data_IF_001794611995
#
_entry.id   IF_001794611995
#
_cell.length_a   1.000
_cell.length_b   1.000
_cell.length_c   1.000
_cell.angle_alpha   90.00
_cell.angle_beta   90.00
_cell.angle_gamma   90.00
#
_symmetry.space_group_name_H-M   'P 1'
#
loop_
_entity.id
_entity.type
_entity.pdbx_description
1 polymer ?
#
# COMPACT_ATOMS: atom_id res chain seq x y z
N UNK A 1 15.90 52.11 21.18
CA UNK A 1 13.99 51.71 20.62
C UNK A 1 14.53 51.44 19.42
N UNK A 2 15.12 49.69 19.18
CA UNK A 2 15.48 49.34 18.07
C UNK A 2 13.78 48.31 17.79
N UNK A 3 12.97 48.92 17.09
CA UNK A 3 11.78 47.82 16.72
C UNK A 3 12.17 46.13 16.36
N UNK A 4 11.88 45.80 17.17
CA UNK A 4 12.15 44.07 16.56
C UNK A 4 10.50 44.09 15.79
N UNK A 5 11.16 43.87 14.13
CA UNK A 5 10.12 43.43 13.92
C UNK A 5 9.86 41.35 13.73
N UNK A 6 8.82 40.65 14.41
CA UNK A 6 8.29 39.90 14.63
C UNK A 6 8.38 39.01 12.94
N UNK A 7 9.24 38.05 12.74
CA UNK A 7 8.87 37.55 11.67
C UNK A 7 7.63 36.93 11.21
N UNK A 8 7.81 37.70 9.99
CA UNK A 8 5.98 36.88 9.26
C UNK A 8 5.85 35.75 9.10
N UNK A 9 4.51 35.05 9.51
CA UNK A 9 4.50 33.66 9.33
C UNK A 9 4.71 33.32 7.92
N UNK A 10 5.62 32.68 7.73
CA UNK A 10 6.24 31.89 6.42
C UNK A 10 4.77 31.23 5.67
N UNK A 11 4.13 31.10 5.17
CA UNK A 11 2.48 30.47 4.31
C UNK A 11 3.09 29.27 4.36
N UNK A 12 2.75 28.14 4.83
CA UNK A 12 2.93 26.98 4.75
C UNK A 12 2.89 26.25 3.52
N UNK A 13 3.87 25.63 2.65
CA UNK A 13 3.73 25.61 1.32
C UNK A 13 2.46 24.27 1.10
N UNK A 14 1.57 25.29 -0.02
CA UNK A 14 0.20 24.13 -0.24
C UNK A 14 0.79 22.67 -0.59
N UNK A 15 -0.40 21.89 -0.66
CA UNK A 15 -0.10 20.37 -1.34
C UNK A 15 0.31 20.49 -2.57
N UNK A 16 1.44 19.63 -3.66
CA UNK A 16 1.74 19.45 -4.66
C UNK A 16 0.33 18.87 -5.21
N UNK A 17 -0.06 19.73 -6.37
CA UNK A 17 -1.35 18.82 -7.10
C UNK A 17 -0.87 18.62 -8.83
N UNK A 18 -1.32 17.23 -8.85
CA UNK A 18 -0.64 16.74 -10.45
C UNK A 18 -1.33 17.53 -11.45
N UNK A 19 -0.94 18.02 -12.09
CA UNK A 19 -1.56 18.48 -13.40
C UNK A 19 -1.86 17.85 -14.59
N UNK A 20 -2.13 17.89 -15.53
CA UNK A 20 -3.14 16.97 -15.86
C UNK A 20 -2.51 16.26 -16.99
N UNK A 21 -1.16 16.96 -16.94
CA UNK A 21 -0.22 15.96 -17.73
C UNK A 21 0.60 14.93 -17.03
N UNK A 22 0.84 15.04 -15.94
CA UNK A 22 1.25 14.40 -15.10
C UNK A 22 0.44 13.48 -14.96
N UNK A 23 -0.30 13.40 -14.78
CA UNK A 23 -1.87 12.51 -14.34
C UNK A 23 -1.63 11.55 -15.77
N UNK A 24 -1.90 12.03 -16.69
CA UNK A 24 -2.28 11.39 -17.92
C UNK A 24 -0.75 10.31 -18.19
N UNK A 25 0.52 10.90 -17.58
CA UNK A 25 2.09 10.39 -17.53
C UNK A 25 2.04 9.30 -17.08
N UNK A 26 1.42 9.65 -15.81
CA UNK A 26 1.28 8.32 -14.44
C UNK A 26 0.41 7.34 -15.55
N UNK A 27 -0.69 7.75 -15.66
CA UNK A 27 -1.24 6.48 -16.10
C UNK A 27 -0.86 5.70 -17.37
N UNK A 28 -0.29 6.56 -18.38
CA UNK A 28 0.09 5.41 -19.27
C UNK A 28 1.32 4.64 -18.74
N UNK A 29 2.57 5.03 -17.58
CA UNK A 29 3.18 4.63 -17.61
C UNK A 29 2.80 3.28 -16.83
N UNK A 30 1.87 3.03 -15.57
CA UNK A 30 1.11 2.38 -15.25
C UNK A 30 0.54 1.36 -16.37
N UNK A 31 -0.44 1.83 -17.33
CA UNK A 31 -1.05 1.03 -18.45
C UNK A 31 0.25 0.05 -19.21
N UNK A 32 1.22 0.08 -19.51
CA UNK A 32 2.68 -0.31 -19.68
C UNK A 32 3.04 -1.76 -18.56
N UNK A 33 2.67 -1.49 -17.57
CA UNK A 33 2.72 -2.59 -16.44
C UNK A 33 4.33 -3.18 -16.56
N UNK A 34 5.22 -2.01 -17.35
CA UNK A 34 6.77 -2.66 -17.31
C UNK A 34 7.54 -1.66 -16.08
N UNK A 35 8.33 -2.82 -15.70
CA UNK A 35 9.66 -1.88 -14.69
C UNK A 35 10.28 -1.34 -15.73
N UNK A 36 11.04 -0.28 -14.81
CA UNK A 36 11.56 0.52 -15.82
C UNK A 36 13.04 -0.22 -16.39
N UNK A 37 13.53 -0.50 -17.61
CA UNK A 37 14.99 -0.87 -18.35
C UNK A 37 15.87 -0.97 -17.60
N UNK A 38 16.53 0.35 -17.41
CA UNK A 38 17.37 0.34 -16.51
C UNK A 38 17.43 -0.32 -14.74
N UNK A 39 16.08 -0.69 -14.10
CA UNK A 39 16.21 -1.20 -13.34
C UNK A 39 16.06 -2.80 -13.53
N UNK A 40 15.61 -3.49 -14.50
CA UNK A 40 15.58 -4.18 -15.10
C UNK A 40 16.89 -5.07 -15.15
N UNK A 41 18.01 -4.30 -16.32
CA UNK A 41 19.18 -4.52 -16.72
C UNK A 41 20.14 -4.49 -15.58
N UNK A 42 20.13 -3.69 -14.46
CA UNK A 42 20.76 -3.11 -13.34
C UNK A 42 20.48 -4.38 -12.43
N UNK A 43 19.37 -4.84 -12.28
CA UNK A 43 19.14 -5.65 -11.96
C UNK A 43 19.72 -7.71 -11.99
N UNK A 44 19.71 -7.44 -13.32
CA UNK A 44 20.39 -8.70 -13.65
C UNK A 44 22.08 -8.50 -14.04
N UNK A 45 22.63 -7.48 -14.25
CA UNK A 45 24.09 -7.10 -13.82
C UNK A 45 24.78 -7.02 -12.64
N UNK A 46 23.90 -6.64 -11.19
CA UNK A 46 24.20 -6.95 -10.15
C UNK A 46 24.49 -8.57 -10.00
N UNK A 47 23.81 -9.14 -10.00
CA UNK A 47 23.08 -10.85 -10.12
C UNK A 47 24.61 -11.87 -10.18
N UNK A 48 25.10 -11.11 -12.13
CA UNK A 48 26.28 -11.63 -12.65
C UNK A 48 27.32 -11.41 -11.84
N UNK A 49 27.28 -9.69 -11.52
CA UNK A 49 28.74 -9.31 -10.70
C UNK A 49 28.88 -10.47 -9.52
N UNK A 50 27.68 -10.47 -8.78
CA UNK A 50 27.97 -11.05 -7.21
C UNK A 50 28.02 -12.51 -7.41
N UNK A 51 27.89 -13.04 -8.71
CA UNK A 51 27.85 -14.75 -8.66
C UNK A 51 28.77 -14.96 -9.65
N UNK A 52 29.40 -13.96 -10.54
CA UNK A 52 30.45 -14.24 -11.07
C UNK A 52 30.81 -15.01 -12.18
N UNK A 53 29.37 -14.88 -12.70
CA UNK A 53 28.78 -16.04 -13.38
C UNK A 53 27.80 -15.37 -14.62
N UNK A 54 27.48 -15.85 -15.92
CA UNK A 54 26.84 -15.07 -17.16
C UNK A 54 25.20 -15.62 -16.49
N UNK A 55 23.86 -14.88 -16.94
CA UNK A 55 22.92 -15.11 -16.40
C UNK A 55 22.59 -16.56 -17.45
N UNK A 56 22.89 -17.20 -18.05
CA UNK A 56 22.73 -17.90 -18.61
C UNK A 56 23.25 -19.79 -18.37
N UNK A 57 24.15 -19.36 -17.03
CA UNK A 57 24.91 -20.08 -16.27
C UNK A 57 23.87 -20.86 -15.27
N UNK A 58 23.36 -22.69 -15.67
CA UNK A 58 22.40 -23.37 -15.36
C UNK A 58 22.76 -23.40 -13.69
N UNK A 59 23.92 -23.53 -13.14
CA UNK A 59 24.07 -23.67 -11.77
C UNK A 59 23.34 -22.55 -11.02
N UNK A 60 23.70 -21.42 -11.43
CA UNK A 60 23.61 -20.12 -10.57
C UNK A 60 22.11 -19.87 -10.96
N UNK A 61 21.32 -20.01 -12.22
CA UNK A 61 20.06 -20.05 -11.99
C UNK A 61 19.21 -21.46 -10.97
N UNK A 62 19.79 -21.95 -10.81
CA UNK A 62 19.15 -23.31 -10.05
C UNK A 62 19.21 -22.64 -9.22
N UNK A 63 20.38 -22.01 -8.44
CA UNK A 63 20.80 -21.47 -6.80
C UNK A 63 19.67 -20.35 -6.80
N UNK A 64 19.02 -19.23 -7.82
CA UNK A 64 18.37 -18.67 -7.74
C UNK A 64 17.09 -18.95 -7.31
N UNK A 65 16.78 -19.84 -8.01
CA UNK A 65 15.16 -20.74 -7.94
C UNK A 65 14.92 -21.11 -6.96
N UNK A 66 15.88 -22.18 -6.09
CA UNK A 66 15.98 -22.78 -4.98
C UNK A 66 15.73 -21.84 -3.60
N UNK A 67 16.67 -20.36 -3.65
CA UNK A 67 16.44 -19.63 -2.70
C UNK A 67 15.24 -18.87 -2.73
N UNK A 68 14.49 -18.31 -4.04
CA UNK A 68 12.82 -17.87 -4.29
C UNK A 68 12.11 -19.09 -3.37
N UNK A 69 12.20 -20.57 -3.91
CA UNK A 69 11.40 -21.41 -3.20
C UNK A 69 11.66 -21.63 -1.51
N UNK A 70 12.87 -21.48 -1.22
CA UNK A 70 13.14 -21.44 0.30
C UNK A 70 12.39 -20.12 1.04
N UNK A 71 12.14 -18.89 0.40
CA UNK A 71 11.75 -17.61 0.37
C UNK A 71 10.13 -17.61 0.69
N UNK A 72 9.44 -18.46 -0.25
CA UNK A 72 8.02 -18.57 -0.61
C UNK A 72 7.76 -19.62 0.93
N UNK A 73 8.18 -20.82 0.76
CA UNK A 73 7.86 -22.04 1.82
C UNK A 73 7.88 -21.26 3.36
N UNK A 74 9.48 -20.56 3.31
CA UNK A 74 9.73 -19.53 4.69
C UNK A 74 8.38 -18.75 5.46
N UNK A 75 7.98 -18.07 4.02
CA UNK A 75 6.67 -17.11 4.43
C UNK A 75 5.49 -17.59 4.30
N UNK A 76 5.32 -18.59 4.00
CA UNK A 76 4.14 -19.53 4.46
C UNK A 76 4.15 -20.02 5.61
N UNK A 77 5.28 -20.52 6.39
CA UNK A 77 5.27 -20.79 7.47
C UNK A 77 4.72 -20.02 9.19
N UNK A 78 3.79 -20.11 9.86
CA UNK A 78 3.85 -19.39 11.23
C UNK A 78 5.04 -18.66 11.80
N UNK A 79 4.86 -17.67 11.58
CA UNK A 79 5.72 -16.60 12.19
C UNK A 79 6.91 -16.89 12.97
N UNK A 80 6.77 -17.30 14.29
CA UNK A 80 7.44 -18.34 14.88
C UNK A 80 8.44 -19.56 14.54
N UNK A 81 7.91 -19.84 13.21
CA UNK A 81 8.94 -20.92 12.85
C UNK A 81 9.36 -20.33 11.31
N UNK A 82 9.52 -18.85 11.32
CA UNK A 82 10.31 -18.53 9.98
C UNK A 82 11.74 -18.65 10.65
N UNK A 83 12.53 -19.22 9.85
CA UNK A 83 14.11 -19.18 10.45
C UNK A 83 14.72 -18.28 8.74
N UNK A 84 14.06 -17.66 7.63
CA UNK A 84 14.78 -17.66 6.80
C UNK A 84 15.09 -16.20 6.63
N UNK A 85 16.64 -15.88 6.84
CA UNK A 85 16.79 -13.75 7.01
C UNK A 85 17.21 -13.82 5.43
N UNK A 86 16.46 -12.67 5.04
CA UNK A 86 16.56 -12.21 3.64
C UNK A 86 18.07 -11.62 2.98
N UNK A 87 18.55 -11.98 4.00
CA UNK A 87 20.11 -10.90 4.43
C UNK A 87 21.29 -11.09 3.89
N UNK A 88 21.32 -12.43 3.21
CA UNK A 88 22.57 -12.90 2.67
C UNK A 88 22.38 -13.62 1.43
N UNK A 89 23.81 -13.66 0.88
CA UNK A 89 24.26 -14.38 -0.43
C UNK A 89 22.64 -14.42 -1.77
N UNK A 90 22.62 -15.79 -2.00
CA UNK A 90 21.06 -16.07 -2.87
C UNK A 90 20.00 -15.85 -2.51
N UNK A 91 19.92 -15.02 -1.21
CA UNK A 91 18.63 -14.84 -0.83
C UNK A 91 18.31 -13.11 -0.94
N UNK A 92 19.14 -12.09 -1.06
CA UNK A 92 19.22 -11.10 -1.85
C UNK A 92 19.32 -11.34 -2.97
N UNK A 93 19.71 -11.78 -4.31
CA UNK A 93 19.64 -11.99 -5.25
C UNK A 93 18.44 -12.84 -5.69
N UNK A 94 17.75 -13.52 -5.10
CA UNK A 94 16.47 -13.98 -5.32
C UNK A 94 15.26 -12.77 -4.97
N UNK A 95 15.26 -12.43 -3.93
CA UNK A 95 14.42 -11.41 -3.59
C UNK A 95 14.93 -9.91 -4.71
N UNK A 96 15.76 -9.39 -5.30
CA UNK A 96 15.90 -8.60 -6.36
C UNK A 96 15.25 -9.35 -7.75
N UNK A 97 15.26 -10.54 -8.06
CA UNK A 97 15.03 -11.28 -8.98
C UNK A 97 13.27 -11.45 -9.10
N UNK A 98 12.54 -11.83 -7.95
CA UNK A 98 11.36 -11.93 -7.83
C UNK A 98 10.61 -10.74 -6.85
N UNK A 99 11.17 -10.50 -6.10
CA UNK A 99 9.83 -9.39 -4.75
C UNK A 99 10.34 -7.81 -5.61
N UNK A 100 11.10 -7.43 -5.77
CA UNK A 100 11.71 -6.26 -5.81
C UNK A 100 10.84 -5.59 -7.18
N UNK A 101 10.54 -6.09 -8.43
CA UNK A 101 10.13 -5.59 -9.34
C UNK A 101 8.74 -5.14 -9.51
N UNK A 102 7.79 -6.29 -8.13
CA UNK A 102 6.06 -6.36 -7.63
C UNK A 102 6.39 -5.30 -6.61
N UNK A 103 7.16 -4.77 -5.53
CA UNK A 103 7.33 -3.83 -4.84
C UNK A 103 7.26 -2.61 -5.48
N UNK A 104 8.38 -2.31 -6.28
CA UNK A 104 8.53 -1.31 -6.91
C UNK A 104 6.99 -0.28 -7.28
N UNK A 105 6.48 -1.30 -8.38
CA UNK A 105 5.51 -0.97 -9.05
C UNK A 105 4.73 -0.25 -7.92
N UNK A 106 3.97 -1.55 -6.82
CA UNK A 106 3.66 -1.30 -5.68
C UNK A 106 3.68 0.15 -5.42
N UNK A 107 4.96 0.48 -4.98
CA UNK A 107 5.35 1.29 -4.19
C UNK A 107 4.83 2.98 -5.30
N UNK A 108 4.92 2.47 -6.07
CA UNK A 108 4.47 3.84 -7.67
C UNK A 108 2.92 3.83 -7.55
N UNK A 109 2.46 3.10 -7.41
CA UNK A 109 1.02 3.16 -7.37
C UNK A 109 0.43 3.77 -5.79
N UNK A 110 1.09 3.88 -4.71
CA UNK A 110 0.86 4.55 -3.54
C UNK A 110 1.58 5.93 -3.30
N UNK A 111 2.52 6.61 -4.11
CA UNK A 111 2.76 7.27 -4.77
C UNK A 111 1.62 8.41 -5.28
N UNK A 112 1.35 7.62 -6.19
CA UNK A 112 0.30 8.37 -7.10
C UNK A 112 -1.10 8.33 -6.60
N UNK A 113 -1.38 7.93 -4.86
CA UNK A 113 -2.55 7.94 -4.71
C UNK A 113 -2.27 9.04 -3.85
N UNK A 114 -1.09 8.92 -3.00
CA UNK A 114 -0.72 9.70 -2.17
C UNK A 114 -0.78 11.68 -2.64
N UNK A 115 -0.52 11.49 -4.18
CA UNK A 115 -0.39 12.54 -4.52
C UNK A 115 -1.89 13.08 -4.88
N UNK A 116 -2.60 11.65 -5.14
CA UNK A 116 -4.01 12.02 -5.97
C UNK A 116 -5.06 12.92 -3.94
N UNK A 117 -4.69 11.74 -3.45
CA UNK A 117 -4.84 12.10 -1.64
C UNK A 117 -4.50 13.87 -0.92
N UNK A 118 -3.68 14.92 -2.53
CA UNK A 118 -2.72 16.05 -2.01
C UNK A 118 -1.76 15.96 -1.18
N UNK A 119 -1.55 14.86 -0.81
CA UNK A 119 0.15 14.38 0.52
C UNK A 119 0.83 14.76 -0.02
N UNK A 120 1.38 15.17 -1.13
CA UNK A 120 2.60 15.22 -1.47
C UNK A 120 2.88 17.18 -1.70
N UNK A 121 4.37 16.74 -0.84
CA UNK A 121 4.46 18.73 -1.47
C UNK A 121 5.44 18.88 -2.34
N UNK A 122 5.49 20.32 -2.69
CA UNK A 122 6.63 20.43 -4.10
C UNK A 122 8.22 19.86 -3.66
N UNK A 123 8.73 19.90 -2.15
CA UNK A 123 9.98 18.99 -1.79
C UNK A 123 9.68 18.36 -0.21
N UNK A 124 9.56 17.26 -0.61
CA UNK A 124 9.57 15.92 0.61
C UNK A 124 10.95 15.43 1.37
N UNK A 125 10.72 15.29 2.39
CA UNK A 125 12.17 14.55 3.19
C UNK A 125 10.84 13.45 3.60
N UNK A 126 11.58 12.43 3.11
CA UNK A 126 10.95 10.82 3.13
C UNK A 126 12.27 10.74 3.70
N UNK A 127 11.60 9.60 4.69
CA UNK A 127 12.18 8.56 5.57
C UNK A 127 11.82 7.23 5.54
N UNK A 128 12.48 6.08 4.92
CA UNK A 128 11.70 4.33 4.28
C UNK A 128 13.02 3.62 5.61
N UNK A 129 12.25 3.02 6.41
CA UNK A 129 12.66 2.22 7.10
C UNK A 129 12.70 0.71 6.97
N UNK A 130 13.75 0.06 6.97
CA UNK A 130 13.78 -1.15 6.65
C UNK A 130 13.77 -1.17 4.99
N UNK A 131 14.78 -0.62 4.71
CA UNK A 131 14.57 -0.06 2.87
C UNK A 131 15.27 -1.14 2.28
N UNK A 132 15.53 -2.20 2.64
CA UNK A 132 16.35 -3.76 1.92
C UNK A 132 17.13 -3.36 1.19
N UNK A 133 17.02 -3.81 -0.44
CA UNK A 133 17.97 -3.62 -1.36
C UNK A 133 17.34 -1.74 -2.29
N UNK A 134 17.03 -1.33 -1.48
CA UNK A 134 16.41 -0.24 -1.91
C UNK A 134 15.05 0.30 -2.88
N UNK A 135 14.04 -0.85 -2.51
CA UNK A 135 12.91 -0.53 -3.39
C UNK A 135 12.17 0.98 -3.57
N UNK A 136 11.69 1.01 -2.17
CA UNK A 136 10.92 2.33 -1.67
C UNK A 136 11.89 3.91 -2.31
N UNK A 137 13.01 4.07 -1.90
CA UNK A 137 14.20 5.18 -2.80
C UNK A 137 13.97 4.70 -4.37
N UNK A 138 13.79 4.16 -4.85
CA UNK A 138 13.96 4.07 -6.29
C UNK A 138 13.00 4.03 -7.15
N UNK A 139 11.90 3.70 -6.26
CA UNK A 139 10.28 3.82 -6.83
C UNK A 139 10.05 5.31 -6.76
N UNK A 140 10.31 6.18 -5.67
CA UNK A 140 10.35 7.13 -5.13
C UNK A 140 11.50 8.33 -6.61
N UNK A 141 12.20 7.70 -6.86
CA UNK A 141 13.11 8.42 -7.95
C UNK A 141 12.46 8.27 -9.48
N UNK A 142 11.91 7.24 -9.79
CA UNK A 142 11.18 6.82 -11.00
C UNK A 142 9.98 7.93 -10.66
N UNK A 143 9.10 8.04 -9.83
CA UNK A 143 7.76 8.67 -9.80
C UNK A 143 7.94 10.26 -9.33
N UNK A 144 8.69 10.52 -8.97
CA UNK A 144 9.05 12.29 -9.13
C UNK A 144 9.96 12.21 -10.42
N UNK A 145 10.74 12.04 -11.09
CA UNK A 145 11.14 12.09 -12.37
C UNK A 145 10.40 12.16 -13.26
N UNK A 146 8.76 11.70 -13.19
CA UNK A 146 7.73 11.96 -14.00
C UNK A 146 6.71 12.93 -14.02
N UNK A 147 6.97 14.17 -12.64
CA UNK A 147 6.50 14.84 -12.18
C UNK A 147 7.33 16.11 -12.77
N UNK A 148 6.92 17.21 -12.97
CA UNK A 148 7.34 19.10 -13.53
C UNK A 148 8.23 19.35 -12.69
N UNK A 149 7.69 19.42 -11.38
CA UNK A 149 8.76 20.98 -10.16
C UNK A 149 8.35 19.73 -9.51
N UNK A 150 8.55 18.49 -9.09
CA UNK A 150 7.91 18.31 -7.34
C UNK A 150 9.64 17.32 -7.53
N UNK A 151 10.36 17.33 -5.99
CA UNK A 151 11.56 16.38 -5.43
C UNK A 151 11.39 15.92 -3.94
N UNK A 152 12.27 15.31 -3.99
CA UNK A 152 12.35 14.43 -2.82
C UNK A 152 14.10 14.47 -2.04
N UNK A 153 14.38 14.54 -1.23
CA UNK A 153 15.33 14.00 -0.15
C UNK A 153 15.01 12.60 0.35
N UNK A 154 15.37 11.96 0.27
CA UNK A 154 15.13 10.56 0.51
C UNK A 154 16.53 9.97 1.84
N UNK A 155 15.64 9.68 2.58
CA UNK A 155 16.69 8.87 3.87
C UNK A 155 16.34 7.41 4.07
N UNK A 156 16.57 6.37 4.11
CA UNK A 156 16.77 5.23 4.54
C UNK A 156 17.49 4.30 5.98
N UNK A 157 16.74 3.52 6.34
CA UNK A 157 17.41 2.66 7.80
C UNK A 157 17.53 1.46 7.02
N UNK A 158 18.74 0.42 7.09
CA UNK A 158 19.06 -0.94 7.02
C UNK A 158 20.06 -1.86 7.56
N UNK A 159 19.46 -2.65 8.62
CA UNK A 159 20.61 -3.43 8.86
C UNK A 159 21.55 -4.75 8.17
N UNK A 160 21.38 -5.22 6.81
CA UNK A 160 21.71 -6.08 6.17
C UNK A 160 23.01 -4.97 5.06
N UNK A 161 24.18 -5.43 5.27
CA UNK A 161 25.29 -4.38 4.43
C UNK A 161 25.11 -5.42 3.19
N UNK A 162 24.62 -6.57 3.15
CA UNK A 162 24.12 -7.04 1.35
C UNK A 162 22.95 -6.34 0.66
N UNK A 163 21.91 -5.95 1.79
CA UNK A 163 20.79 -5.04 1.05
C UNK A 163 21.59 -3.44 0.44
N UNK A 164 22.32 -3.11 1.56
CA UNK A 164 23.07 -1.69 1.47
C UNK A 164 23.43 -1.73 0.29
N UNK A 165 24.67 -2.79 0.06
CA UNK A 165 25.28 -2.99 -1.08
C UNK A 165 24.68 -2.84 -2.57
N UNK A 166 23.88 -3.61 -2.09
CA UNK A 166 22.78 -3.89 -3.67
C UNK A 166 22.36 -2.56 -3.96
N UNK A 167 21.12 -2.16 -3.14
CA UNK A 167 20.89 -0.97 -2.98
C UNK A 167 21.39 0.28 -3.36
N UNK A 168 22.90 0.46 -2.94
CA UNK A 168 23.74 1.24 -3.38
C UNK A 168 24.09 1.40 -4.66
N UNK A 169 24.30 -0.13 -4.90
CA UNK A 169 24.52 -0.11 -7.16
C UNK A 169 23.44 0.10 -7.69
N UNK A 170 22.53 -0.38 -7.11
CA UNK A 170 21.07 -0.01 -8.05
C UNK A 170 20.76 1.60 -7.99
N UNK A 171 20.91 2.39 -7.10
CA UNK A 171 20.88 3.56 -7.05
C UNK A 171 22.13 4.54 -7.90
N UNK A 172 23.65 4.11 -7.66
CA UNK A 172 24.19 4.72 -8.60
C UNK A 172 24.14 4.04 -10.14
N UNK A 173 23.28 3.51 -10.81
CA UNK A 173 23.09 2.95 -12.09
C UNK A 173 22.06 3.94 -12.45
N UNK A 174 20.64 3.69 -11.87
CA UNK A 174 19.43 4.25 -11.88
C UNK A 174 19.21 5.59 -11.53
N UNK A 175 19.80 6.00 -10.43
CA UNK A 175 19.18 7.62 -10.18
C UNK A 175 20.34 8.93 -10.70
N UNK A 176 19.65 9.43 -11.79
CA UNK A 176 20.66 10.66 -11.90
C UNK A 176 21.16 11.47 -10.91
N UNK A 177 22.30 11.92 -10.91
CA UNK A 177 23.31 13.01 -10.09
C UNK A 177 22.71 14.53 -10.15
N UNK A 178 22.24 14.69 -9.08
CA UNK A 178 21.84 16.32 -9.08
C UNK A 178 20.40 16.13 -9.83
N UNK A 179 20.02 15.65 -10.07
CA UNK A 179 18.04 15.55 -10.37
C UNK A 179 17.33 16.09 -9.28
N UNK A 180 15.77 15.72 -9.71
CA UNK A 180 14.71 15.99 -8.11
C UNK A 180 14.82 14.93 -7.36
N UNK A 181 15.28 14.02 -7.43
CA UNK A 181 15.56 13.42 -5.64
C UNK A 181 16.94 13.31 -5.17
N UNK A 182 17.42 13.24 -4.21
CA UNK A 182 19.11 13.04 -3.76
C UNK A 182 18.52 11.93 -3.08
N UNK A 183 18.91 10.52 -3.11
CA UNK A 183 18.28 9.49 -2.53
C UNK A 183 19.90 9.80 -1.48
N UNK A 184 20.02 9.70 -0.43
CA UNK A 184 20.84 9.92 0.53
C UNK A 184 21.49 7.65 0.65
N UNK A 185 22.79 8.20 0.80
CA UNK A 185 23.13 6.56 1.53
C UNK A 185 22.62 5.83 2.72
N UNK A 186 21.90 4.49 2.54
CA UNK A 186 21.12 4.37 3.88
C UNK A 186 22.19 4.14 4.86
N UNK A 187 21.26 4.51 5.99
CA UNK A 187 22.36 4.28 7.60
C UNK A 187 21.46 3.32 8.03
N UNK A 188 23.31 2.32 8.25
CA UNK A 188 23.06 1.34 8.80
C UNK A 188 22.68 1.07 10.77
N UNK A 189 22.05 0.71 10.56
CA UNK A 189 21.48 0.07 11.66
C UNK A 189 20.01 -0.54 12.14
N UNK A 190 19.77 -1.05 13.38
CA UNK A 190 18.64 -1.77 13.65
C UNK A 190 18.03 -0.74 13.69
N UNK A 191 16.25 -1.02 13.44
CA UNK A 191 14.96 -0.36 13.61
C UNK A 191 14.45 -0.43 14.99
N UNK A 192 15.18 -1.57 15.63
CA UNK A 192 14.49 -1.53 17.20
C UNK A 192 15.15 -0.93 18.08
N UNK A 193 16.58 -0.93 17.55
CA UNK A 193 17.57 -0.01 18.27
C UNK A 193 17.58 1.58 19.35
N UNK A 194 16.34 1.93 18.40
CA UNK A 194 16.12 3.31 18.24
C UNK A 194 16.50 3.81 16.64
N UNK A 195 16.01 5.32 17.46
CA UNK A 195 16.43 6.37 16.15
C UNK A 195 17.64 6.85 15.88
N UNK A 196 18.54 6.23 14.52
CA UNK A 196 19.60 6.84 14.22
C UNK A 196 19.91 8.49 14.05
N UNK A 197 20.47 9.21 14.60
CA UNK A 197 21.11 10.22 15.19
C UNK A 197 21.10 11.30 13.71
N UNK A 198 21.57 10.21 12.61
CA UNK A 198 21.20 11.15 10.87
C UNK A 198 19.78 11.26 10.57
N UNK A 199 18.78 10.77 11.52
CA UNK A 199 17.74 10.85 10.79
C UNK A 199 17.05 12.58 10.99
N UNK A 200 16.85 12.99 9.67
CA UNK A 200 16.10 14.25 9.78
C UNK A 200 15.51 14.97 11.59
N UNK A 201 15.63 15.77 11.67
CA UNK A 201 14.26 16.00 12.95
C UNK A 201 12.75 16.03 12.52
N UNK A 202 12.78 16.49 11.60
CA UNK A 202 11.27 16.21 10.76
C UNK A 202 11.61 15.86 9.32
N UNK A 203 10.22 14.91 8.80
CA UNK A 203 10.18 13.87 7.75
C UNK A 203 8.62 14.24 7.68
N UNK A 204 8.40 14.55 6.59
CA UNK A 204 6.96 14.31 5.99
C UNK A 204 6.25 13.48 5.44
N UNK A 205 7.23 12.42 4.79
CA UNK A 205 6.38 11.19 5.17
C UNK A 205 7.22 9.46 5.36
N UNK A 206 7.07 9.32 6.27
CA UNK A 206 7.46 7.73 6.77
C UNK A 206 6.82 6.56 6.23
N UNK A 207 7.73 5.75 5.33
CA UNK A 207 7.33 4.78 5.16
C UNK A 207 7.50 2.82 5.51
N UNK A 208 6.78 2.28 5.82
CA UNK A 208 7.19 0.78 6.48
C UNK A 208 7.05 0.03 5.49
N UNK A 209 7.73 -0.60 4.61
CA UNK A 209 7.39 -1.83 3.47
C UNK A 209 7.72 -2.68 3.66
N UNK A 210 6.59 -3.72 4.15
CA UNK A 210 7.05 -5.13 4.30
C UNK A 210 8.05 -5.28 5.34
N UNK A 211 8.47 -4.74 6.32
CA UNK A 211 8.94 -4.66 7.28
C UNK A 211 8.07 -4.81 8.48
N UNK A 212 7.50 -4.25 9.26
CA UNK A 212 6.54 -4.83 10.05
C UNK A 212 6.19 -6.00 10.43
N UNK A 213 6.19 -6.99 9.88
CA UNK A 213 5.71 -8.21 9.89
C UNK A 213 6.71 -8.92 9.93
N UNK A 214 8.01 -8.84 9.79
CA UNK A 214 9.69 -9.35 10.57
C UNK A 214 9.89 -8.96 11.49
N UNK A 215 9.40 -7.73 11.97
CA UNK A 215 9.62 -6.70 13.33
C UNK A 215 8.94 -7.65 14.57
N UNK A 216 9.50 -8.35 15.50
CA UNK A 216 9.58 -8.65 16.42
C UNK A 216 8.01 -9.58 16.53
N UNK A 217 8.15 -10.92 17.15
CA UNK A 217 6.98 -12.44 17.25
C UNK A 217 6.45 -11.75 18.56
N UNK A 218 6.25 -10.31 18.85
CA UNK A 218 5.81 -10.08 20.35
C UNK A 218 4.07 -9.57 19.88
N UNK A 219 3.62 -8.76 20.64
CA UNK A 219 2.24 -8.35 20.38
C UNK A 219 2.06 -7.07 19.79
N UNK A 220 1.15 -6.91 19.29
CA UNK A 220 0.56 -5.79 18.47
C UNK A 220 1.37 -3.92 18.96
N UNK A 221 1.16 -4.24 20.38
CA UNK A 221 1.64 -3.18 21.21
C UNK A 221 3.43 -2.91 20.39
N UNK A 222 4.11 -3.44 20.26
CA UNK A 222 5.59 -3.78 20.65
C UNK A 222 5.64 -2.87 18.84
N UNK A 223 5.33 -3.20 18.00
CA UNK A 223 5.04 -2.77 16.70
C UNK A 223 4.39 -1.43 16.81
N UNK A 224 3.60 -0.92 17.66
CA UNK A 224 2.88 0.30 17.77
C UNK A 224 3.92 1.18 18.32
N UNK A 225 4.39 0.48 19.51
CA UNK A 225 5.15 1.52 19.68
C UNK A 225 6.96 1.79 19.14
N UNK A 226 7.20 0.89 18.31
CA UNK A 226 7.84 1.66 16.87
C UNK A 226 7.54 2.59 16.24
N UNK A 227 6.13 1.84 15.57
CA UNK A 227 5.83 2.97 14.94
C UNK A 227 5.63 4.67 15.45
N UNK A 228 5.22 4.49 16.57
CA UNK A 228 4.96 5.63 17.73
C UNK A 228 6.54 6.72 17.35
N UNK A 229 7.52 5.85 17.67
CA UNK A 229 9.17 6.13 18.24
C UNK A 229 9.13 6.64 17.11
N UNK A 230 9.36 6.23 16.14
CA UNK A 230 9.35 7.12 14.30
C UNK A 230 8.77 8.36 14.08
N UNK A 231 7.27 8.11 14.58
CA UNK A 231 6.38 9.28 14.68
C UNK A 231 6.86 10.60 15.40
N UNK A 232 7.76 10.49 16.04
CA UNK A 232 8.53 11.72 16.51
C UNK A 232 9.00 12.36 16.01
N UNK A 233 9.73 11.98 14.74
CA UNK A 233 10.25 12.66 13.45
C UNK A 233 9.30 12.88 12.48
N UNK A 234 7.93 13.02 12.53
CA UNK A 234 7.13 13.02 11.22
C UNK A 234 6.64 14.59 11.79
N UNK A 235 6.49 15.42 10.57
CA UNK A 235 6.07 16.67 10.80
C UNK A 235 4.25 16.77 10.98
N UNK A 236 3.93 17.68 11.17
CA UNK A 236 2.51 17.93 11.55
C UNK A 236 1.55 17.31 10.53
N UNK A 237 1.76 18.16 9.76
CA UNK A 237 1.35 17.75 8.25
C UNK A 237 1.81 16.55 7.81
N UNK A 238 2.74 15.73 8.01
CA UNK A 238 3.17 14.91 7.45
C UNK A 238 2.38 12.98 7.63
N UNK A 239 2.82 12.37 6.68
CA UNK A 239 1.80 11.03 6.67
C UNK A 239 2.91 9.64 6.87
N UNK A 240 2.71 8.71 7.66
CA UNK A 240 3.01 7.50 7.49
C UNK A 240 2.34 6.50 6.79
N UNK A 241 3.02 6.07 5.98
CA UNK A 241 2.80 4.84 4.98
C UNK A 241 2.80 3.19 5.40
N UNK A 242 2.41 2.91 6.09
CA UNK A 242 2.47 1.13 6.23
C UNK A 242 2.15 0.16 5.39
N UNK A 243 2.51 -0.40 4.91
CA UNK A 243 2.15 -1.75 3.50
C UNK A 243 2.65 -3.04 3.81
N UNK A 244 1.92 -3.80 3.69
CA UNK A 244 2.05 -5.31 4.38
C UNK A 244 1.44 -6.22 2.96
N UNK A 245 1.87 -7.93 3.28
CA UNK A 245 1.60 -8.73 2.46
C UNK A 245 -0.24 -8.55 2.54
N UNK A 246 -0.84 -9.38 1.49
CA UNK A 246 -2.15 -8.97 1.07
C UNK A 246 -3.07 -10.23 2.24
N UNK A 247 -2.00 -11.21 2.67
CA UNK A 247 -2.77 -12.50 3.06
C UNK A 247 -3.53 -12.10 4.05
N UNK A 248 -4.71 -13.20 4.08
CA UNK A 248 -5.44 -12.85 5.42
C UNK A 248 -4.81 -12.05 6.55
N UNK A 249 -3.96 -13.27 7.13
CA UNK A 249 -3.28 -12.81 8.41
C UNK A 249 -2.44 -11.75 8.86
N UNK A 250 -1.65 -11.14 7.84
CA UNK A 250 -0.81 -9.78 7.65
C UNK A 250 -1.46 -9.22 7.53
N UNK A 251 -2.79 -8.54 6.65
CA UNK A 251 -3.66 -7.74 6.93
C UNK A 251 -4.64 -7.30 7.81
N UNK A 252 -5.15 -8.16 8.81
CA UNK A 252 -5.55 -8.30 9.75
C UNK A 252 -4.70 -7.79 11.11
N UNK A 253 -3.70 -8.26 10.95
CA UNK A 253 -2.40 -7.63 11.91
C UNK A 253 -2.19 -6.17 11.56
N UNK A 254 -2.56 -5.98 10.50
CA UNK A 254 -2.46 -4.58 9.99
C UNK A 254 -3.55 -3.23 10.30
N UNK A 255 -4.77 -3.95 9.74
CA UNK A 255 -6.06 -3.37 10.95
C UNK A 255 -5.50 -2.69 12.81
N UNK A 256 -5.28 -4.28 13.38
CA UNK A 256 -5.09 -4.05 14.86
C UNK A 256 -4.27 -3.26 14.69
N UNK A 257 -2.90 -3.50 13.89
CA UNK A 257 -1.57 -2.33 14.44
C UNK A 257 -2.46 -0.58 13.94
N UNK A 258 -3.20 -0.53 13.41
CA UNK A 258 -3.83 0.97 12.69
C UNK A 258 -4.43 1.04 13.68
N UNK A 259 -5.40 0.12 14.53
CA UNK A 259 -6.50 0.73 15.71
C UNK A 259 -5.38 0.90 16.93
N UNK A 260 -4.39 0.21 17.54
CA UNK A 260 -3.55 0.35 18.60
C UNK A 260 -2.72 1.86 17.80
N UNK A 261 -2.27 2.79 16.89
CA UNK A 261 -1.79 3.22 16.51
C UNK A 261 -2.64 4.82 16.74
N UNK A 262 -4.31 4.19 16.23
CA UNK A 262 -5.49 5.40 16.38
C UNK A 262 -5.42 5.77 17.90
N UNK A 263 -5.37 4.64 18.89
CA UNK A 263 -5.55 4.67 20.38
C UNK A 263 -4.47 5.82 20.86
N UNK A 264 -3.01 5.53 20.32
CA UNK A 264 -1.96 6.45 20.89
C UNK A 264 -2.06 7.80 19.79
N UNK A 265 -2.60 8.18 19.49
CA UNK A 265 -3.41 9.70 18.74
C UNK A 265 -3.03 9.62 17.45
N UNK A 266 -2.70 9.07 16.71
CA UNK A 266 -2.72 8.92 15.50
C UNK A 266 -3.68 8.72 14.05
N UNK A 267 -4.28 9.69 13.23
CA UNK A 267 -5.20 9.17 12.50
C UNK A 267 -5.14 8.71 11.17
N UNK A 268 -6.57 7.37 11.44
CA UNK A 268 -6.14 6.57 10.60
C UNK A 268 -6.67 7.66 9.02
N UNK A 269 -5.95 8.22 7.92
CA UNK A 269 -6.16 8.44 6.58
C UNK A 269 -7.03 7.87 5.73
N UNK A 270 -6.69 6.78 5.76
CA UNK A 270 -6.75 5.49 4.23
C UNK A 270 -6.60 4.39 4.88
N UNK A 271 -7.42 3.38 4.59
CA UNK A 271 -8.66 3.19 4.02
C UNK A 271 -9.57 3.37 4.76
N UNK A 272 -9.67 2.87 5.92
CA UNK A 272 -10.73 2.67 7.07
C UNK A 272 -11.51 4.20 7.18
N UNK A 273 -13.27 4.37 7.14
CA UNK A 273 -13.93 5.55 7.02
C UNK A 273 -14.75 5.84 8.38
N UNK A 274 -14.49 4.50 8.86
CA UNK A 274 -15.02 5.02 10.62
C UNK A 274 -16.42 5.56 10.30
N UNK A 275 -17.59 5.14 9.49
CA UNK A 275 -18.50 5.90 9.00
C UNK A 275 -19.96 6.25 10.07
N UNK A 276 -19.85 5.63 10.98
CA UNK A 276 -20.66 5.34 12.07
C UNK A 276 -19.98 6.27 13.74
N UNK A 277 -19.35 6.36 13.43
CA UNK A 277 -18.21 6.80 14.47
C UNK A 277 -17.99 5.65 15.72
N UNK A 278 -18.30 4.49 15.48
CA UNK A 278 -17.40 3.48 16.37
C UNK A 278 -16.48 2.93 16.07
N UNK A 279 -15.92 1.85 16.80
CA UNK A 279 -14.93 1.27 16.70
C UNK A 279 -14.89 0.04 16.04
N UNK A 280 -14.01 -0.37 15.34
CA UNK A 280 -13.94 -1.81 14.31
C UNK A 280 -13.34 -2.84 15.30
N UNK A 281 -13.71 -4.27 14.82
CA UNK A 281 -13.40 -5.29 15.66
C UNK A 281 -12.60 -6.19 14.13
N UNK A 282 -11.33 -5.51 13.78
CA UNK A 282 -10.69 -6.27 12.78
C UNK A 282 -10.55 -8.36 12.87
N UNK A 283 -10.70 -8.41 13.59
CA UNK A 283 -10.78 -9.77 13.71
C UNK A 283 -10.72 -10.92 12.58
N UNK A 284 -11.43 -10.42 11.57
CA UNK A 284 -11.64 -11.35 10.26
C UNK A 284 -11.68 -9.94 8.79
N UNK A 285 -10.60 -8.95 9.06
CA UNK A 285 -10.49 -7.43 8.25
C UNK A 285 -9.43 -8.09 7.51
N UNK A 286 -9.79 -9.17 6.38
CA UNK A 286 -8.82 -9.29 5.50
C UNK A 286 -9.57 -8.60 4.33
N UNK A 287 -8.59 -7.29 4.23
CA UNK A 287 -8.98 -5.83 3.69
C UNK A 287 -7.61 -5.56 2.58
N UNK A 288 -7.04 -5.83 0.90
CA UNK A 288 -6.60 -5.45 0.43
C UNK A 288 -6.79 -4.91 -0.65
N UNK A 289 -5.86 -4.56 -1.10
CA UNK A 289 -6.23 -3.75 -2.91
C UNK A 289 -5.35 -4.50 -3.89
N UNK A 290 -5.66 -4.80 -5.08
CA UNK A 290 -4.97 -5.37 -6.23
C UNK A 290 -4.67 -4.02 -7.08
N UNK A 291 -3.85 -4.45 -8.16
CA UNK A 291 -3.10 -3.35 -9.33
C UNK A 291 -3.41 -4.53 -10.65
N UNK A 292 -3.45 -3.87 -11.54
CA UNK A 292 -2.88 -4.77 -13.06
C UNK A 292 -1.62 -5.61 -12.86
N UNK A 293 -1.56 -6.65 -12.94
CA UNK A 293 -0.33 -7.55 -13.39
C UNK A 293 0.46 -6.80 -13.65
N UNK A 294 2.50 -6.80 -13.60
CA UNK A 294 3.25 -6.54 -14.10
C UNK A 294 3.24 -7.14 -15.44
N UNK A 295 4.03 -7.00 -16.22
CA UNK A 295 4.69 -7.52 -17.28
C UNK A 295 5.58 -8.87 -16.58
N UNK A 296 6.28 -9.50 -16.92
CA UNK A 296 7.48 -10.26 -16.22
C UNK A 296 8.62 -9.60 -16.49
N UNK A 297 9.56 -9.46 -15.68
CA UNK A 297 10.93 -8.65 -16.46
C UNK A 297 12.14 -10.23 -16.50
N UNK A 298 13.21 -9.15 -17.47
CA UNK A 298 13.90 -10.73 -18.06
C UNK A 298 14.39 -11.60 -17.62
N UNK A 299 14.82 -11.53 -15.97
CA UNK A 299 15.08 -11.87 -14.70
C UNK A 299 13.77 -13.05 -14.72
N UNK A 300 12.37 -12.93 -14.51
CA UNK A 300 11.20 -13.67 -14.00
C UNK A 300 11.51 -14.57 -15.24
N UNK A 301 11.22 -14.15 -16.77
CA UNK A 301 11.66 -14.54 -17.91
C UNK A 301 12.59 -16.10 -18.12
N UNK A 302 14.10 -15.39 -17.48
CA UNK A 302 15.35 -16.75 -17.50
C UNK A 302 15.03 -17.32 -16.88
N UNK A 303 14.53 -16.85 -15.78
CA UNK A 303 14.01 -18.52 -14.35
C UNK A 303 12.80 -19.61 -14.50
N UNK A 304 12.28 -18.60 -15.88
CA UNK A 304 11.10 -19.51 -15.93
C UNK A 304 11.18 -20.62 -16.69
N UNK A 305 12.33 -20.69 -17.19
CA UNK A 305 12.47 -21.46 -18.71
C UNK A 305 13.20 -23.01 -17.55
N UNK A 306 12.10 -23.67 -17.25
CA UNK A 306 12.74 -24.95 -16.58
C UNK A 306 10.51 -25.70 -16.70
N UNK A 307 10.78 -26.42 -15.84
CA UNK A 307 9.96 -27.54 -15.93
C UNK A 307 8.55 -27.02 -14.98
N UNK A 308 8.69 -26.06 -13.79
CA UNK A 308 8.01 -25.27 -13.28
C UNK A 308 7.92 -24.04 -13.41
N UNK A 309 7.69 -23.26 -14.56
CA UNK A 309 7.64 -21.86 -15.12
C UNK A 309 6.95 -20.61 -14.06
N UNK A 310 5.75 -21.17 -14.10
CA UNK A 310 4.77 -20.15 -13.16
C UNK A 310 5.55 -19.98 -11.67
N UNK A 311 6.50 -20.82 -11.06
CA UNK A 311 6.86 -20.98 -9.77
C UNK A 311 7.67 -19.94 -9.79
N UNK A 312 8.25 -19.04 -10.71
CA UNK A 312 9.60 -18.01 -11.02
C UNK A 312 8.62 -16.39 -11.21
N UNK A 313 7.41 -16.76 -11.99
CA UNK A 313 6.87 -15.45 -12.32
C UNK A 313 5.96 -14.63 -10.97
N UNK A 314 6.36 -13.54 -10.67
CA UNK A 314 5.96 -12.81 -9.89
C UNK A 314 5.44 -11.59 -10.36
N UNK A 315 4.07 -11.83 -11.02
CA UNK A 315 3.26 -10.45 -11.40
C UNK A 315 2.47 -9.64 -10.57
N UNK A 316 1.87 -10.18 -10.10
CA UNK A 316 0.77 -9.68 -9.32
C UNK A 316 0.78 -8.91 -8.02
N UNK A 317 0.18 -7.79 -7.92
CA UNK A 317 0.69 -6.44 -7.23
C UNK A 317 -1.05 -6.68 -6.59
N UNK A 318 -0.65 -7.07 -4.93
CA UNK A 318 -1.54 -7.49 -3.86
C UNK A 318 -0.86 -6.81 -2.79
N UNK A 319 -1.82 -5.92 -1.89
CA UNK A 319 -1.20 -5.45 -0.45
C UNK A 319 -2.17 -4.66 0.34
N UNK A 320 -1.60 -4.96 1.91
CA UNK A 320 -2.74 -4.44 2.23
C UNK A 320 -1.92 -2.96 2.92
N UNK A 321 -2.66 -1.83 2.99
CA UNK A 321 -1.44 -0.35 3.60
C UNK A 321 -2.61 0.01 4.39
N UNK A 322 -2.02 1.36 5.02
CA UNK A 322 -2.85 2.29 5.99
C UNK A 322 -1.52 3.63 5.87
N UNK A 323 -2.61 4.75 5.42
CA UNK A 323 -2.03 6.20 6.21
C UNK A 323 -2.42 6.29 7.29
N UNK A 324 -1.44 7.29 8.23
CA UNK A 324 -1.76 7.76 9.59
C UNK A 324 -0.75 9.00 9.26
N UNK A 325 -1.52 9.91 9.84
CA UNK A 325 -1.27 11.41 9.90
C UNK A 325 -1.67 11.64 11.43
N UNK A 326 -0.93 12.96 11.52
CA UNK A 326 -1.05 13.60 12.97
C UNK A 326 -1.97 14.71 13.17
N UNK A 327 -2.54 15.21 11.57
CA UNK A 327 -3.28 16.78 11.94
C UNK A 327 -4.52 16.22 11.75
N UNK A 328 -5.16 14.77 11.80
CA UNK A 328 -6.67 14.42 12.06
C UNK A 328 -7.78 14.52 10.71
N UNK A 329 -6.22 14.87 9.41
CA UNK A 329 -6.77 14.47 8.12
C UNK A 329 -7.48 13.30 7.74
N UNK A 330 -8.24 13.22 7.08
CA UNK A 330 -9.26 11.75 6.73
C UNK A 330 -9.58 12.03 4.92
N UNK A 331 -9.49 10.68 4.30
CA UNK A 331 -9.80 10.59 2.64
C UNK A 331 -10.72 11.03 2.64
N UNK A 332 -11.92 10.25 3.77
CA UNK A 332 -13.19 10.26 3.46
C UNK A 332 -13.75 10.69 5.05
N UNK A 333 -14.29 11.53 4.65
CA UNK A 333 -14.59 12.82 6.08
C UNK A 333 -16.20 12.12 6.87
N UNK A 334 -16.83 11.61 5.58
CA UNK A 334 -18.36 11.33 5.38
C UNK A 334 -18.69 10.58 6.42
N UNK A 335 -19.95 10.99 7.46
CA UNK A 335 -20.58 10.45 8.51
C UNK A 335 -21.60 10.09 8.14
N UNK A 336 -22.64 9.37 8.43
CA UNK A 336 -24.19 8.77 8.44
C UNK A 336 -24.51 9.50 9.27
N UNK A 337 -25.18 10.76 8.58
CA UNK A 337 -26.72 11.40 9.51
C UNK A 337 -27.05 10.53 10.56
N UNK A 338 -27.26 10.99 11.78
CA UNK A 338 -28.26 10.58 12.92
C UNK A 338 -29.82 10.75 12.54
N UNK A 339 -30.63 9.26 12.66
CA UNK A 339 -32.12 8.81 11.88
C UNK A 339 -31.75 9.03 10.24
N UNK A 340 -30.80 8.75 9.67
CA UNK A 340 -30.99 8.20 8.32
C UNK A 340 -31.95 6.33 8.60
N UNK A 341 -32.74 6.25 7.43
CA UNK A 341 -32.72 5.16 7.47
C UNK A 341 -32.01 4.30 6.50
N UNK A 342 -30.64 4.09 7.01
CA UNK A 342 -29.63 3.06 6.41
C UNK A 342 -29.32 2.00 6.92
N UNK A 343 -29.50 0.80 6.53
CA UNK A 343 -28.70 -0.45 7.50
C UNK A 343 -27.54 -0.45 7.52
N UNK A 344 -27.29 -0.12 9.37
CA UNK A 344 -25.56 -0.67 9.36
C UNK A 344 -25.49 -2.28 9.39
N UNK A 345 -24.28 -2.23 9.15
CA UNK A 345 -23.95 -4.04 8.35
C UNK A 345 -23.70 -4.61 9.88
N UNK A 346 -23.69 -4.26 10.96
CA UNK A 346 -23.49 -5.46 12.44
C UNK A 346 -25.38 -5.80 12.38
N UNK A 347 -26.31 -4.89 11.96
CA UNK A 347 -27.30 -5.86 12.42
C UNK A 347 -28.22 -6.50 10.71
N UNK A 348 -27.65 -6.84 9.87
CA UNK A 348 -27.81 -7.43 8.57
C UNK A 348 -27.80 -8.25 8.34
N UNK A 349 -28.18 -9.63 9.75
CA UNK A 349 -28.70 -10.80 9.85
C UNK A 349 -30.17 -10.50 9.88
N UNK A 350 -30.61 -9.47 10.44
CA UNK A 350 -31.90 -8.67 10.83
C UNK A 350 -33.20 -8.98 9.26
N UNK A 351 -31.97 -9.06 8.15
CA UNK A 351 -32.42 -8.33 7.01
C UNK A 351 -32.40 -9.50 5.70
N UNK A 352 -32.14 -10.81 6.47
CA UNK A 352 -32.08 -11.41 5.15
C UNK A 352 -33.24 -11.55 4.49
N UNK A 353 -33.08 -11.88 3.08
CA UNK A 353 -34.34 -11.54 1.88
C UNK A 353 -35.15 -10.17 2.03
N UNK A 354 -34.57 -9.42 2.77
CA UNK A 354 -35.11 -8.08 2.41
C UNK A 354 -34.48 -7.25 1.70
N UNK A 355 -35.24 -6.06 1.69
CA UNK A 355 -34.71 -5.29 0.31
C UNK A 355 -34.30 -3.96 1.02
N UNK A 356 -33.32 -3.29 1.29
CA UNK A 356 -32.46 -2.83 1.98
C UNK A 356 -31.57 -1.34 1.69
N UNK A 357 -31.66 -0.24 2.44
CA UNK A 357 -30.88 1.00 1.46
C UNK A 357 -29.57 0.81 2.63
N UNK A 358 -28.27 0.72 2.58
CA UNK A 358 -26.86 0.66 3.31
C UNK A 358 -25.70 1.85 2.14
N UNK A 359 -25.19 1.95 3.34
CA UNK A 359 -23.84 2.75 3.74
C UNK A 359 -22.91 2.32 3.70
N UNK A 360 -22.01 1.69 2.75
CA UNK A 360 -20.67 1.05 3.26
C UNK A 360 -19.09 1.86 2.20
N UNK A 361 -18.40 1.86 2.76
CA UNK A 361 -16.63 1.84 2.08
C UNK A 361 -16.65 0.26 1.06
N UNK A 362 -16.38 0.26 -0.22
CA UNK A 362 -15.91 -0.31 -0.88
C UNK A 362 -14.26 -0.83 -1.10
N UNK A 363 -14.34 -1.93 -0.20
CA UNK A 363 -12.92 -2.63 0.42
C UNK A 363 -12.47 -3.78 0.01
N UNK A 364 -12.24 -3.83 -1.34
CA UNK A 364 -11.71 -4.58 -2.34
C UNK A 364 -11.84 -4.25 -3.62
N UNK A 365 -11.10 -4.55 -4.80
CA UNK A 365 -11.24 -4.76 -6.26
C UNK A 365 -12.15 -5.53 -6.39
N UNK A 366 -12.22 -6.03 -7.69
CA UNK A 366 -13.50 -7.10 -8.21
C UNK A 366 -12.86 -8.35 -7.63
N UNK A 367 -13.87 -9.27 -6.63
CA UNK A 367 -13.32 -10.91 -6.55
C UNK A 367 -14.03 -11.70 -7.29
N UNK A 368 -14.51 -11.26 -7.78
CA UNK A 368 -15.83 -11.72 -8.48
C UNK A 368 -14.89 -12.81 -9.84
N UNK A 369 -16.01 -13.25 -10.59
CA UNK A 369 -15.64 -13.67 -12.17
C UNK A 369 -15.94 -12.80 -13.00
N UNK A 370 -16.29 -13.27 -14.42
CA UNK A 370 -16.89 -12.49 -15.23
C UNK A 370 -18.25 -12.58 -15.30
N UNK A 371 -19.05 -13.44 -14.92
CA UNK A 371 -19.98 -13.50 -14.84
C UNK A 371 -20.86 -12.66 -13.55
N UNK A 372 -20.32 -12.40 -12.18
CA UNK A 372 -20.28 -11.61 -10.95
C UNK A 372 -19.54 -11.00 -10.66
N UNK A 373 -19.45 -9.85 -10.64
CA UNK A 373 -18.47 -8.81 -10.21
C UNK A 373 -19.01 -9.11 -8.72
N UNK A 374 -17.75 -9.05 -7.76
CA UNK A 374 -18.25 -8.99 -6.34
C UNK A 374 -16.96 -7.96 -5.92
N UNK A 375 -17.44 -7.30 -4.65
CA UNK A 375 -16.54 -5.88 -3.83
C UNK A 375 -17.04 -6.31 -2.41
N UNK A 376 -16.18 -6.61 -1.80
CA UNK A 376 -16.01 -6.12 0.09
C UNK A 376 -16.78 -5.48 0.37
N UNK A 377 -17.31 -5.23 1.19
CA UNK A 377 -17.99 -3.44 1.65
C UNK A 377 -17.81 -3.67 3.24
N UNK A 378 -17.27 -2.34 4.03
CA UNK A 378 -17.10 -2.28 5.43
C UNK A 378 -18.22 -0.99 6.21
N UNK A 379 -18.45 -1.04 6.42
CA UNK A 379 -18.97 0.28 7.44
C UNK A 379 -18.40 0.51 8.87
N UNK A 380 -17.47 -0.45 9.00
CA UNK A 380 -16.57 -0.66 10.47
C UNK A 380 -17.09 -1.36 11.80
N UNK A 381 -18.68 -2.26 11.27
CA UNK A 381 -19.53 -2.35 12.74
C UNK A 381 -20.26 -3.70 11.93
N UNK A 382 -19.60 -4.20 10.69
CA UNK A 382 -19.81 -5.75 10.38
C UNK A 382 -19.24 -7.05 11.60
N UNK A 383 -19.89 -8.12 11.69
CA UNK A 383 -18.83 -9.02 12.31
C UNK A 383 -18.72 -10.19 11.42
N UNK A 384 -19.06 -10.23 10.65
CA UNK A 384 -18.90 -10.90 9.53
C UNK A 384 -18.71 -10.45 8.14
N UNK A 385 -17.92 -10.73 6.84
CA UNK A 385 -17.35 -10.58 5.92
C UNK A 385 -19.36 -10.01 5.02
N UNK A 386 -19.18 -9.07 3.98
CA UNK A 386 -20.19 -8.34 3.68
C UNK A 386 -19.73 -8.15 2.30
N UNK A 387 -20.51 -8.46 0.98
CA UNK A 387 -20.11 -8.83 -0.20
C UNK A 387 -21.19 -8.24 -0.94
N UNK A 388 -20.91 -6.94 -2.06
CA UNK A 388 -21.40 -6.28 -2.88
C UNK A 388 -21.71 -7.58 -4.08
N UNK A 389 -22.36 -7.52 -4.57
CA UNK A 389 -22.53 -8.91 -6.09
C UNK A 389 -23.56 -8.17 -6.97
N UNK A 390 -22.54 -7.61 -8.06
CA UNK A 390 -23.13 -7.28 -9.37
C UNK A 390 -23.00 -8.54 -10.56
N UNK A 391 -23.80 -8.99 -10.54
CA UNK A 391 -24.19 -9.67 -12.02
C UNK A 391 -23.91 -8.78 -13.08
N UNK A 392 -22.82 -9.29 -14.17
CA UNK A 392 -22.33 -8.13 -15.21
C UNK A 392 -23.70 -7.80 -15.97
N UNK A 393 -24.68 -9.26 -16.46
CA UNK A 393 -25.90 -8.48 -17.13
C UNK A 393 -27.00 -7.24 -16.11
N UNK A 394 -26.81 -7.54 -15.08
CA UNK A 394 -27.62 -6.36 -14.16
C UNK A 394 -26.69 -4.40 -14.34
N UNK A 395 -25.74 -4.61 -15.04
CA UNK A 395 -24.84 -3.88 -15.02
C UNK A 395 -25.49 -2.03 -15.54
N UNK A 396 -25.74 -0.90 -14.99
CA UNK A 396 -26.54 0.10 -15.52
C UNK A 396 -25.54 1.17 -15.38
N UNK A 397 -25.92 2.41 -15.73
CA UNK A 397 -25.20 3.68 -15.67
C UNK A 397 -25.48 3.76 -13.63
N UNK A 398 -26.50 3.60 -13.29
CA UNK A 398 -27.00 3.75 -12.08
C UNK A 398 -26.53 2.90 -10.97
N UNK A 399 -25.64 1.97 -11.21
CA UNK A 399 -24.80 1.40 -10.38
C UNK A 399 -23.58 0.94 -10.58
N UNK A 400 -22.78 0.99 -12.20
CA UNK A 400 -21.40 1.12 -12.01
C UNK A 400 -20.60 1.72 -11.30
N UNK A 401 -20.86 2.52 -10.52
CA UNK A 401 -20.07 3.47 -9.64
C UNK A 401 -19.04 2.14 -8.74
N UNK A 402 -19.60 1.35 -8.46
CA UNK A 402 -19.24 0.55 -7.96
C UNK A 402 -17.58 -0.08 -8.69
N UNK A 403 -17.99 -0.39 -9.49
CA UNK A 403 -16.71 -1.07 -10.66
C UNK A 403 -15.91 0.27 -10.48
N UNK A 404 -15.68 1.40 -10.56
CA UNK A 404 -15.06 2.56 -11.17
C UNK A 404 -14.32 3.29 -9.92
N UNK A 405 -15.09 3.14 -8.39
CA UNK A 405 -14.63 3.79 -7.27
C UNK A 405 -13.43 2.82 -6.65
N UNK A 406 -12.57 3.67 -6.21
CA UNK A 406 -11.41 3.74 -5.48
C UNK A 406 -11.44 2.73 -4.37
N UNK A 407 -10.86 1.64 -4.27
CA UNK A 407 -10.41 1.35 -3.15
C UNK A 407 -10.59 2.15 -1.70
N UNK A 408 -11.94 1.75 -0.49
CA UNK A 408 -11.94 3.14 0.39
C UNK A 408 -12.76 3.88 -0.05
N UNK A 409 -13.36 4.20 -0.84
CA UNK A 409 -14.60 4.94 -1.31
C UNK A 409 -15.90 4.92 -0.67
N UNK A 410 -16.48 5.75 0.09
CA UNK A 410 -17.85 5.38 0.75
C UNK A 410 -19.04 5.92 -0.41
N UNK A 411 -19.63 4.20 -0.54
CA UNK A 411 -20.74 4.48 -1.19
C UNK A 411 -22.14 4.16 -0.44
N UNK A 412 -22.87 4.72 -0.77
CA UNK A 412 -24.48 4.82 -0.50
C UNK A 412 -25.18 3.66 -1.75
N UNK A 413 -25.87 2.50 -0.89
CA UNK A 413 -26.70 1.66 -1.96
C UNK A 413 -28.00 1.37 -1.55
N UNK A 414 -28.77 1.86 -2.69
CA UNK A 414 -30.17 1.58 -2.75
C UNK A 414 -31.10 0.59 -3.04
N UNK A 415 -32.10 0.28 -2.11
CA UNK A 415 -32.43 -0.81 -2.88
C UNK A 415 -31.57 -2.40 -3.42
N UNK A 416 -30.95 -2.72 -2.44
CA UNK A 416 -30.47 -3.98 -1.88
C UNK A 416 -30.95 -4.75 -1.89
N UNK A 417 -30.92 -6.32 -2.34
CA UNK A 417 -31.30 -7.54 -1.35
C UNK A 417 -30.12 -8.44 -0.67
N UNK A 418 -30.45 -8.67 0.77
CA UNK A 418 -29.50 -9.09 1.69
C UNK A 418 -29.73 -10.87 1.69
N UNK A 419 -28.64 -11.48 1.45
CA UNK A 419 -28.70 -12.94 1.43
C UNK A 419 -27.58 -13.33 2.24
N UNK A 420 -27.70 -14.73 2.66
CA UNK A 420 -26.74 -14.77 3.92
C UNK A 420 -26.19 -16.48 3.23
N UNK A 421 -25.12 -16.38 2.75
CA UNK A 421 -24.24 -17.30 1.77
C UNK A 421 -23.41 -18.33 3.13
N UNK A 422 -23.98 -19.44 3.12
CA UNK A 422 -23.84 -20.36 4.35
C UNK A 422 -22.50 -21.15 4.40
N UNK A 423 -22.06 -21.68 3.02
CA UNK A 423 -20.51 -21.88 2.70
C UNK A 423 -19.53 -21.44 2.84
N UNK A 424 -19.37 -19.80 2.64
CA UNK A 424 -18.32 -18.84 3.36
C UNK A 424 -18.85 -18.06 4.68
N UNK A 425 -19.83 -18.13 5.35
CA UNK A 425 -19.99 -17.41 6.56
C UNK A 425 -20.02 -16.00 6.36
N UNK A 426 -20.87 -15.65 5.38
CA UNK A 426 -20.99 -14.09 4.82
C UNK A 426 -22.19 -14.00 4.72
N UNK A 427 -22.19 -12.34 4.36
CA UNK A 427 -23.60 -12.08 3.55
C UNK A 427 -23.43 -11.33 2.24
N UNK A 428 -24.37 -11.40 1.21
CA UNK A 428 -24.50 -11.05 0.05
C UNK A 428 -24.81 -9.71 -0.03
N UNK A 429 -24.81 -8.78 -0.38
CA UNK A 429 -26.03 -7.38 -0.81
C UNK A 429 -25.75 -7.58 -2.14
N UNK A 430 -26.95 -7.67 -2.88
CA UNK A 430 -27.54 -8.54 -4.37
C UNK A 430 -27.77 -7.23 -5.00
N UNK A 431 -26.78 -6.56 -6.13
CA UNK A 431 -27.59 -5.57 -6.77
C UNK A 431 -28.07 -6.00 -8.03
N UNK A 432 -29.20 -5.30 -7.95
CA UNK A 432 -30.19 -5.58 -9.27
C UNK A 432 -30.13 -4.16 -10.17
N UNK A 433 -30.35 -4.52 -11.51
CA UNK A 433 -30.75 -3.40 -12.75
C UNK A 433 -31.63 -2.15 -11.96
N UNK A 434 -32.52 -2.13 -10.88
CA UNK A 434 -33.21 -0.93 -10.32
C UNK A 434 -32.22 -0.62 -8.80
N UNK A 435 -30.93 -1.12 -8.78
CA UNK A 435 -30.42 -0.40 -7.45
C UNK A 435 -29.25 0.46 -8.00
N UNK A 436 -29.59 1.45 -7.15
CA UNK A 436 -28.42 2.56 -6.77
C UNK A 436 -27.54 2.52 -6.33
N UNK A 437 -26.52 3.44 -6.87
CA UNK A 437 -25.11 3.22 -6.54
C UNK A 437 -24.36 4.82 -6.57
N UNK A 438 -24.34 5.27 -5.89
CA UNK A 438 -23.56 6.81 -5.58
C UNK A 438 -22.09 7.23 -4.50
N UNK A 439 -21.60 7.90 -4.73
CA UNK A 439 -20.39 8.22 -3.98
C UNK A 439 -21.28 8.92 -2.95
N UNK A 440 -20.72 9.17 -1.87
CA UNK A 440 -21.14 9.28 -0.72
C UNK A 440 -20.37 11.05 -0.69
N UNK A 441 -20.85 12.22 -1.03
CA UNK A 441 -19.87 13.43 -0.58
C UNK A 441 -20.41 13.83 0.84
N UNK A 442 -19.28 14.75 1.44
CA UNK A 442 -19.52 15.60 2.52
C UNK A 442 -20.87 16.57 2.08
N UNK A 443 -21.68 16.76 2.97
CA UNK A 443 -23.00 17.59 3.29
C UNK A 443 -22.10 19.42 2.97
N UNK A 444 -21.18 19.59 2.74
CA UNK A 444 -20.77 20.89 2.59
C UNK A 444 -20.72 21.19 1.14
N UNK A 445 -21.37 20.82 0.62
CA UNK A 445 -21.00 21.15 -1.03
C UNK A 445 -22.52 21.04 -1.45
N UNK A 446 -23.64 21.33 -0.70
CA UNK A 446 -25.29 20.82 -0.93
C UNK A 446 -25.74 22.72 -0.37
N UNK A 447 -24.75 23.31 -0.50
CA UNK A 447 -25.37 24.96 0.38
C UNK A 447 -24.75 26.06 -0.69
N UNK A 448 -24.62 25.99 -2.18
CA UNK A 448 -24.79 26.91 -3.01
C UNK A 448 -25.43 26.56 -4.36
#
# INVERSE_FOLDING_TARGET
MTDQLSPVPQKKPGPYLLSVSENAGLADFFEKRTVPECLQETIGKYIAKKTGKDLTDTVMLDRLRNAIVAQKEDYWKPQAQRSLRYTKGYSVLGYLAYHFPVYFMQTGHLLTMLARDGLLKNRMTILDIGTGPGVVPLAIADFYSRLESAGADVYSVEKSEEHIEAFLHLRDACVPKGGKVSIKPPIKADIEAGIPAKIPQKVDLIVFSNVLNEVDRGPTDTRADLVVRYAERLAEDGSILIIEPAEENTSTRLRHLSLALKKRGLTIHSPCSFIWNTNCTPDRCWSFTTQRPIRPTHMMETLSHCDEPFRYINIDIKYSYVVLRKDGMTRESYKVPHGSRVLRLSQIHRHVDKRVNLIAAKMSENLGDGKNLMFRLCDGTADKLVFAVLPSFHVTADNEMIKTAPYGTILEFEGVIVRYNKEHNAYNVLISRNTFVKKCSDILFRLY
#
